data_IF_939939236107
#
_entry.id   IF_939939236107
#
_cell.length_a   1.000
_cell.length_b   1.000
_cell.length_c   1.000
_cell.angle_alpha   90.00
_cell.angle_beta   90.00
_cell.angle_gamma   90.00
#
_symmetry.space_group_name_H-M   'P 1'
#
loop_
_entity.id
_entity.type
_entity.pdbx_description
1 polymer ?
#
# COMPACT_ATOMS: atom_id res chain seq x y z
N UNK A 1 10.14 -11.08 20.33
CA UNK A 1 9.07 -12.09 19.63
C UNK A 1 9.55 -12.60 18.24
N UNK A 2 9.67 -13.63 18.16
CA UNK A 2 9.79 -14.66 17.11
C UNK A 2 9.39 -13.60 15.76
N UNK A 3 10.25 -13.66 14.96
CA UNK A 3 9.86 -13.04 13.46
C UNK A 3 8.36 -13.49 12.84
N UNK A 4 8.10 -14.86 13.05
CA UNK A 4 7.11 -15.61 12.50
C UNK A 4 5.38 -14.63 13.25
N UNK A 5 5.87 -14.59 14.94
CA UNK A 5 5.16 -13.75 15.40
C UNK A 5 4.53 -12.28 15.09
N UNK A 6 5.62 -11.77 14.96
CA UNK A 6 5.32 -10.09 14.48
C UNK A 6 5.02 -10.02 12.79
N UNK A 7 5.36 -11.30 12.40
CA UNK A 7 4.53 -11.16 10.97
C UNK A 7 3.01 -11.47 11.10
N UNK A 8 2.69 -12.54 12.12
CA UNK A 8 1.01 -13.07 12.31
C UNK A 8 0.18 -11.75 12.81
N UNK A 9 0.76 -11.04 13.59
CA UNK A 9 0.38 -9.92 14.48
C UNK A 9 -0.04 -8.98 13.55
N UNK A 10 0.95 -8.80 12.42
CA UNK A 10 0.60 -7.71 11.60
C UNK A 10 -0.42 -8.25 10.44
N UNK A 11 -0.36 -9.35 9.80
CA UNK A 11 -1.32 -9.84 8.83
C UNK A 11 -2.28 -9.94 9.94
N UNK A 12 -2.97 -10.26 11.25
CA UNK A 12 -3.86 -9.79 11.90
C UNK A 12 -4.41 -8.55 12.00
N UNK A 13 -3.47 -7.21 12.05
CA UNK A 13 -3.47 -5.96 12.18
C UNK A 13 -4.28 -5.50 10.59
N UNK A 14 -3.97 -6.08 9.73
CA UNK A 14 -4.18 -5.64 8.26
C UNK A 14 -5.95 -6.42 8.15
N UNK A 15 -6.04 -7.16 8.71
CA UNK A 15 -7.32 -7.99 8.24
C UNK A 15 -8.14 -7.26 9.62
N UNK A 16 -7.84 -7.11 10.47
CA UNK A 16 -9.26 -6.26 11.66
C UNK A 16 -9.22 -4.96 10.74
N UNK A 17 -8.36 -4.40 10.17
CA UNK A 17 -8.29 -2.95 9.72
C UNK A 17 -9.65 -2.88 8.71
N UNK A 18 -9.78 -3.79 7.77
CA UNK A 18 -10.60 -4.26 7.11
C UNK A 18 -12.21 -3.82 7.59
N UNK A 19 -12.41 -4.67 8.86
CA UNK A 19 -13.52 -4.39 10.09
C UNK A 19 -13.80 -3.14 10.18
N UNK A 20 -12.78 -2.30 10.82
CA UNK A 20 -12.64 -0.90 11.25
C UNK A 20 -13.52 0.04 9.98
N UNK A 21 -12.51 -0.39 8.89
CA UNK A 21 -13.21 0.65 8.08
C UNK A 21 -14.23 0.59 7.32
N UNK A 22 -15.25 -0.64 8.06
CA UNK A 22 -16.42 -1.00 7.60
C UNK A 22 -17.56 -0.44 8.58
N UNK A 23 -17.17 -0.51 9.39
CA UNK A 23 -17.78 0.03 11.06
C UNK A 23 -17.65 1.34 11.11
N UNK A 24 -16.81 2.22 10.53
CA UNK A 24 -16.83 3.86 10.37
C UNK A 24 -17.67 4.29 9.80
N UNK A 25 -18.59 5.44 10.19
CA UNK A 25 -19.49 5.77 9.66
C UNK A 25 -18.64 6.89 8.61
N UNK A 26 -17.24 7.23 8.43
CA UNK A 26 -16.96 8.09 7.36
C UNK A 26 -16.36 6.78 6.85
N UNK A 27 -16.02 7.21 5.27
CA UNK A 27 -15.77 6.43 4.28
C UNK A 27 -14.27 6.72 3.91
N UNK A 28 -13.20 5.76 4.97
CA UNK A 28 -11.62 6.64 5.09
C UNK A 28 -11.23 5.44 4.46
N UNK A 29 -10.30 5.62 3.47
CA UNK A 29 -9.46 4.41 2.64
C UNK A 29 -8.99 3.69 3.42
N UNK A 30 -8.73 2.44 3.09
CA UNK A 30 -8.32 1.69 3.75
C UNK A 30 -6.98 1.41 3.70
N UNK A 31 -6.35 2.07 3.21
CA UNK A 31 -4.74 2.06 3.00
C UNK A 31 -4.10 3.61 4.21
N UNK A 32 -5.35 4.34 4.57
CA UNK A 32 -4.63 5.39 5.70
C UNK A 32 -4.66 4.52 7.24
N UNK A 33 -5.66 3.87 7.46
CA UNK A 33 -5.84 3.23 8.18
C UNK A 33 -4.89 2.08 8.67
N UNK A 34 -4.63 1.31 7.45
CA UNK A 34 -3.20 0.85 7.86
C UNK A 34 -2.03 1.51 7.80
N UNK A 35 -1.98 2.87 7.23
CA UNK A 35 -0.67 3.55 7.81
C UNK A 35 -1.06 3.94 9.40
N UNK A 36 -2.18 4.30 9.90
CA UNK A 36 -2.30 4.87 10.91
C UNK A 36 -2.03 3.40 12.27
N UNK A 37 -2.72 2.63 12.12
CA UNK A 37 -2.42 1.24 12.54
C UNK A 37 -1.30 0.44 12.62
N UNK A 38 -0.33 0.95 11.34
CA UNK A 38 1.15 0.48 11.64
C UNK A 38 1.93 1.23 12.47
N UNK A 39 1.51 3.08 12.27
CA UNK A 39 2.11 3.65 13.07
C UNK A 39 1.89 3.63 14.42
N UNK A 40 1.18 3.19 15.35
CA UNK A 40 0.79 3.05 16.17
C UNK A 40 1.00 1.95 16.57
N UNK A 41 1.34 0.30 16.09
CA UNK A 41 2.29 -0.24 16.62
C UNK A 41 3.82 -0.49 16.13
N UNK A 42 4.44 0.57 15.41
CA UNK A 42 5.32 0.11 15.45
C UNK A 42 5.77 1.74 16.62
N UNK A 43 5.17 2.27 16.99
CA UNK A 43 5.65 3.34 17.95
C UNK A 43 5.47 2.86 19.12
N UNK A 44 4.25 2.21 19.38
CA UNK A 44 3.56 2.06 21.15
C UNK A 44 3.74 0.91 20.97
N UNK A 45 4.22 -0.30 21.10
CA UNK A 45 5.14 -1.08 21.00
C UNK A 45 6.22 -1.38 20.88
N UNK A 46 7.42 -0.47 20.68
CA UNK A 46 8.39 -0.26 19.64
C UNK A 46 8.93 -1.56 18.74
N UNK A 47 8.09 -2.35 18.55
CA UNK A 47 8.05 -3.90 17.51
C UNK A 47 7.83 -2.98 15.84
N UNK A 48 8.67 -1.70 15.63
CA UNK A 48 9.27 -1.25 14.44
C UNK A 48 9.86 -2.53 13.59
N UNK A 49 9.76 -2.97 12.40
CA UNK A 49 10.40 -3.50 11.62
C UNK A 49 11.20 -2.41 10.69
N UNK A 50 12.24 -2.67 10.58
CA UNK A 50 12.89 -1.59 9.77
C UNK A 50 13.06 -2.55 7.79
N UNK A 51 12.27 -1.42 7.24
CA UNK A 51 11.60 -2.66 5.32
C UNK A 51 12.88 -2.02 5.03
N UNK A 52 13.88 -2.86 4.48
CA UNK A 52 14.53 -2.83 3.77
C UNK A 52 14.08 -2.69 2.00
N UNK A 53 14.02 -1.24 1.71
CA UNK A 53 13.91 -0.53 0.60
C UNK A 53 14.20 -1.15 -0.47
N UNK A 54 14.92 -1.94 -1.12
CA UNK A 54 15.56 -2.68 -2.07
C UNK A 54 14.42 -3.88 -2.07
N UNK A 55 14.23 -4.39 -0.84
CA UNK A 55 13.41 -5.46 -1.17
C UNK A 55 12.06 -5.54 -1.14
N UNK A 56 11.42 -3.75 -0.51
CA UNK A 56 9.47 -3.48 -0.85
C UNK A 56 9.95 -3.28 -2.08
N UNK A 57 10.88 -2.53 -2.98
CA UNK A 57 10.50 -2.21 -4.17
C UNK A 57 10.37 -3.08 -5.28
N UNK A 58 11.24 -4.28 -4.83
CA UNK A 58 11.49 -5.34 -5.53
C UNK A 58 10.28 -6.31 -5.49
N UNK A 59 9.59 -6.12 -4.43
CA UNK A 59 8.21 -7.28 -4.36
C UNK A 59 7.35 -6.31 -4.94
N UNK A 60 7.07 -4.84 -5.14
CA UNK A 60 5.74 -4.37 -4.95
C UNK A 60 6.10 -3.77 -6.19
N UNK A 61 6.54 -2.86 -5.86
CA UNK A 61 7.08 -1.66 -7.11
C UNK A 61 6.64 -2.59 -9.00
N UNK A 62 6.97 -3.56 -9.03
CA UNK A 62 7.04 -4.59 -10.73
C UNK A 62 5.73 -4.98 -10.76
N UNK A 63 4.88 -5.50 -9.61
CA UNK A 63 3.51 -6.27 -9.95
C UNK A 63 2.50 -5.10 -10.23
N UNK A 64 2.53 -3.89 -9.08
CA UNK A 64 1.76 -2.80 -9.08
C UNK A 64 1.76 -2.02 -10.56
N UNK A 65 3.19 -1.56 -10.94
CA UNK A 65 3.30 -0.81 -12.26
C UNK A 65 2.82 -2.04 -13.41
N UNK A 66 3.02 -2.99 -13.27
CA UNK A 66 2.27 -4.28 -14.59
C UNK A 66 0.88 -3.74 -14.92
N UNK A 67 0.21 -3.82 -13.37
CA UNK A 67 -1.21 -4.18 -13.22
C UNK A 67 -1.57 -2.74 -13.81
N UNK A 68 -1.00 -1.48 -13.47
CA UNK A 68 -0.99 0.12 -13.81
C UNK A 68 -1.05 -0.06 -15.24
N UNK A 69 -0.01 -0.71 -15.93
CA UNK A 69 0.45 -0.28 -17.17
C UNK A 69 -0.56 -1.09 -18.36
N UNK A 70 -1.05 -2.66 -17.79
CA UNK A 70 -2.29 -3.32 -18.45
C UNK A 70 -3.55 -2.88 -18.16
N UNK A 71 -4.04 -1.96 -17.04
CA UNK A 71 -5.31 -1.24 -17.30
C UNK A 71 -5.11 -0.06 -18.46
N UNK A 72 -3.91 0.85 -18.57
CA UNK A 72 -4.02 1.73 -19.45
C UNK A 72 -4.88 1.79 -20.59
N UNK A 73 -5.98 2.28 -20.93
CA UNK A 73 -6.39 2.08 -22.40
C UNK A 73 -5.57 2.54 -23.53
N UNK A 74 -4.95 1.83 -24.47
CA UNK A 74 -3.73 1.94 -25.02
C UNK A 74 -4.34 3.38 -26.35
N UNK A 75 -5.99 3.31 -26.65
CA UNK A 75 -6.56 4.62 -27.36
C UNK A 75 -6.44 6.08 -26.95
N UNK A 76 -6.70 5.74 -25.91
CA UNK A 76 -6.52 7.38 -24.86
C UNK A 76 -5.23 7.72 -24.75
N UNK A 77 -3.98 6.81 -24.61
CA UNK A 77 -3.03 6.65 -24.53
C UNK A 77 -2.06 7.78 -25.69
N UNK A 78 -2.82 6.94 -26.86
CA UNK A 78 -1.64 7.67 -28.12
C UNK A 78 -2.53 8.85 -28.57
N UNK A 79 -4.02 9.18 -28.25
CA UNK A 79 -4.85 10.74 -28.17
C UNK A 79 -4.15 11.43 -27.55
N UNK A 80 -3.94 11.27 -26.23
CA UNK A 80 -3.81 12.55 -25.38
C UNK A 80 -2.42 12.05 -24.87
N UNK A 81 -1.57 11.73 -25.96
CA UNK A 81 0.43 11.47 -25.54
C UNK A 81 1.13 12.78 -25.49
N UNK A 82 0.90 13.67 -26.17
CA UNK A 82 1.15 15.63 -26.05
C UNK A 82 1.03 15.55 -24.29
N UNK A 83 -0.46 15.52 -24.26
CA UNK A 83 -0.21 16.09 -22.70
C UNK A 83 0.09 14.85 -21.49
N UNK A 84 0.10 14.00 -21.46
CA UNK A 84 0.85 13.23 -20.65
C UNK A 84 2.08 13.41 -20.70
N UNK A 85 3.17 13.52 -21.62
CA UNK A 85 4.30 13.82 -21.81
C UNK A 85 4.32 14.88 -21.09
N UNK A 86 4.00 15.72 -21.24
CA UNK A 86 4.35 17.33 -20.74
C UNK A 86 3.54 17.48 -19.40
N UNK A 87 3.21 16.29 -18.37
CA UNK A 87 2.32 16.05 -17.43
C UNK A 87 3.85 15.26 -16.59
N UNK A 88 4.52 14.28 -17.77
CA UNK A 88 5.50 13.56 -16.74
C UNK A 88 6.67 14.00 -16.70
N UNK A 89 6.76 15.16 -17.63
CA UNK A 89 8.06 15.67 -17.58
C UNK A 89 8.55 17.14 -16.38
#
# INVERSE_FOLDING_TARGET
METVEVILAMLLAVIASGYVARLLPVALPLPLIQIALGAVIAGGFRHGVALKPDIFFLLFLPPLLFVDGWRIPKVGLFRDKATILELAL
#
